data_IF_952385573560
#
_entry.id   IF_952385573560
#
_cell.length_a   1.000
_cell.length_b   1.000
_cell.length_c   1.000
_cell.angle_alpha   90.00
_cell.angle_beta   90.00
_cell.angle_gamma   90.00
#
_symmetry.space_group_name_H-M   'P 1'
#
loop_
_entity.id
_entity.type
_entity.pdbx_description
1 polymer ?
#
# COMPACT_ATOMS: atom_id res chain seq x y z
N UNK A 1 17.64 16.04 17.20
CA UNK A 1 16.45 14.83 17.55
C UNK A 1 16.05 14.92 15.65
N UNK A 2 16.08 13.83 15.39
CA UNK A 2 16.19 13.93 13.81
C UNK A 2 14.63 13.37 13.39
N UNK A 3 14.11 13.66 12.84
CA UNK A 3 12.60 14.30 12.11
C UNK A 3 12.63 13.43 10.61
N UNK A 4 12.30 12.29 10.47
CA UNK A 4 11.58 11.74 8.99
C UNK A 4 9.79 11.62 8.82
N UNK A 5 9.86 11.95 7.13
CA UNK A 5 8.46 11.45 6.84
C UNK A 5 8.41 10.94 5.64
N UNK A 6 8.79 10.13 5.08
CA UNK A 6 9.14 8.98 4.29
C UNK A 6 7.65 8.68 3.47
N UNK A 7 7.75 9.32 2.37
CA UNK A 7 6.25 9.53 1.23
C UNK A 7 6.31 8.15 0.53
N UNK A 8 7.47 7.92 -0.03
CA UNK A 8 7.87 6.79 -1.21
C UNK A 8 8.53 5.74 -0.66
N UNK A 9 8.55 4.70 -0.78
CA UNK A 9 9.28 3.39 -0.92
C UNK A 9 10.68 4.25 -1.08
N UNK A 10 10.96 4.48 -2.19
CA UNK A 10 12.67 5.13 -2.45
C UNK A 10 12.52 6.12 -0.97
N UNK A 11 12.22 6.91 -0.63
CA UNK A 11 12.51 7.77 0.42
C UNK A 11 12.42 7.02 2.09
N UNK A 12 12.12 6.04 1.70
CA UNK A 12 12.31 5.06 2.85
C UNK A 12 13.72 4.38 2.67
N UNK A 13 13.78 3.86 1.74
CA UNK A 13 15.60 3.74 1.73
C UNK A 13 16.64 4.98 2.28
N UNK A 14 16.38 5.85 1.40
CA UNK A 14 17.64 6.70 2.01
C UNK A 14 16.90 7.30 3.38
N UNK A 15 15.91 7.28 4.08
CA UNK A 15 15.93 7.30 5.20
C UNK A 15 16.47 6.19 6.10
N UNK A 16 16.72 4.53 5.60
CA UNK A 16 17.32 3.91 6.18
C UNK A 16 18.95 4.15 5.99
N UNK A 17 19.09 4.63 5.00
CA UNK A 17 20.86 4.73 4.65
C UNK A 17 21.04 6.15 5.79
N UNK A 18 20.37 6.85 5.79
CA UNK A 18 20.80 8.05 6.75
C UNK A 18 20.84 7.79 8.50
N UNK A 19 19.75 6.93 8.46
CA UNK A 19 19.57 6.56 9.72
C UNK A 19 21.60 5.35 9.97
N UNK A 20 21.53 4.97 9.06
CA UNK A 20 22.75 3.76 9.09
C UNK A 20 23.87 4.95 9.26
N UNK A 21 24.38 5.91 8.47
CA UNK A 21 25.09 6.81 8.56
C UNK A 21 25.12 7.44 9.63
N UNK A 22 23.98 7.91 10.26
CA UNK A 22 24.23 8.86 11.81
C UNK A 22 24.69 7.52 13.34
N UNK A 23 24.33 6.22 12.80
CA UNK A 23 24.80 5.47 13.79
C UNK A 23 26.27 4.43 13.20
N UNK A 24 27.05 4.93 12.44
CA UNK A 24 28.33 4.82 12.14
C UNK A 24 28.09 3.34 11.33
N UNK A 25 26.98 2.82 11.11
CA UNK A 25 26.94 1.38 10.53
C UNK A 25 26.46 1.24 9.53
N UNK A 26 27.15 1.50 8.25
CA UNK A 26 27.25 2.03 6.97
C UNK A 26 26.81 1.06 6.19
N UNK A 27 27.04 0.17 6.41
CA UNK A 27 26.95 -1.45 5.36
C UNK A 27 25.85 -1.99 5.92
N UNK A 28 25.13 -1.76 7.32
CA UNK A 28 23.86 -2.50 7.58
C UNK A 28 22.47 -2.04 6.40
N UNK A 29 22.50 -1.02 6.04
CA UNK A 29 21.58 -0.49 5.08
C UNK A 29 21.59 -0.57 3.67
N UNK A 30 22.95 -0.92 3.44
CA UNK A 30 23.14 -0.92 1.84
C UNK A 30 22.68 -2.49 1.23
N UNK A 31 22.36 -3.61 1.96
CA UNK A 31 21.75 -4.84 1.39
C UNK A 31 20.22 -4.73 1.68
N UNK A 32 19.19 -4.10 2.48
CA UNK A 32 17.85 -3.61 3.09
C UNK A 32 17.56 -3.09 2.07
N UNK A 33 18.41 -2.12 1.38
CA UNK A 33 17.91 -0.88 0.47
C UNK A 33 18.01 -1.43 -1.04
N UNK A 34 19.18 -2.16 -1.34
CA UNK A 34 19.39 -2.79 -2.43
C UNK A 34 18.19 -3.86 -2.77
N UNK A 35 17.48 -4.55 -2.13
CA UNK A 35 16.55 -5.57 -1.71
C UNK A 35 15.28 -5.03 -2.59
N UNK A 36 15.35 -3.54 -1.73
CA UNK A 36 13.40 -2.91 -1.65
C UNK A 36 13.63 -2.34 -3.33
N UNK A 37 14.64 -2.16 -3.51
CA UNK A 37 14.89 -1.06 -4.86
C UNK A 37 14.94 -1.89 -6.01
N UNK A 38 15.74 -3.57 -5.47
CA UNK A 38 15.36 -4.02 -6.95
C UNK A 38 14.12 -5.20 -7.09
N UNK A 39 13.49 -5.13 -5.67
CA UNK A 39 12.16 -5.28 -5.79
C UNK A 39 11.27 -5.16 -6.25
N UNK A 40 11.34 -3.63 -5.86
CA UNK A 40 10.17 -2.31 -6.98
C UNK A 40 10.68 -2.07 -8.20
N UNK A 41 11.76 -2.30 -8.45
CA UNK A 41 11.99 -2.31 -10.03
C UNK A 41 11.83 -3.54 -11.06
N UNK A 42 11.60 -4.82 -10.35
CA UNK A 42 11.10 -5.93 -10.74
C UNK A 42 9.67 -6.25 -10.76
N UNK A 43 9.06 -5.67 -9.90
CA UNK A 43 7.66 -5.23 -10.16
C UNK A 43 6.56 -4.48 -11.25
N UNK A 44 7.79 -3.12 -11.10
CA UNK A 44 7.12 -1.83 -12.16
C UNK A 44 7.54 -2.57 -13.68
N UNK A 45 9.25 -3.35 -13.65
CA UNK A 45 9.00 -4.17 -14.90
C UNK A 45 7.99 -5.13 -14.98
N UNK A 46 7.64 -5.74 -14.29
CA UNK A 46 6.45 -6.70 -14.50
C UNK A 46 4.67 -6.11 -14.95
N UNK A 47 4.70 -4.51 -14.32
CA UNK A 47 3.48 -3.94 -14.85
C UNK A 47 3.77 -3.31 -15.83
N UNK A 48 4.62 -3.11 -17.11
CA UNK A 48 4.42 -2.46 -17.64
C UNK A 48 3.74 -2.02 -19.00
N UNK A 49 3.20 -2.97 -19.47
CA UNK A 49 1.90 -3.53 -19.98
C UNK A 49 0.84 -3.71 -19.34
N UNK A 50 0.63 -3.99 -18.46
CA UNK A 50 -0.27 -4.18 -17.60
C UNK A 50 -1.20 -2.56 -17.28
N UNK A 51 -2.74 -2.76 -17.54
CA UNK A 51 -3.45 -1.93 -16.90
C UNK A 51 -3.47 -2.12 -15.20
N UNK A 52 -3.07 -0.73 -14.46
CA UNK A 52 -3.32 -1.01 -13.49
C UNK A 52 -4.59 -1.35 -13.00
N UNK A 53 -4.79 -2.14 -11.64
CA UNK A 53 -5.87 -2.59 -10.78
C UNK A 53 -6.48 -1.31 -9.74
N UNK A 54 -7.33 -0.63 -9.51
CA UNK A 54 -8.27 0.26 -8.69
C UNK A 54 -8.32 0.02 -7.38
N UNK A 55 -7.35 0.45 -6.76
CA UNK A 55 -7.75 0.25 -5.37
C UNK A 55 -8.43 0.76 -4.56
N UNK A 56 -9.48 0.55 -3.25
CA UNK A 56 -9.96 0.77 -2.37
C UNK A 56 -8.93 0.54 -0.88
N UNK A 57 -8.39 0.83 -0.31
CA UNK A 57 -7.43 0.91 0.91
C UNK A 57 -7.67 1.63 2.15
N UNK A 58 -8.91 1.56 2.88
CA UNK A 58 -8.88 2.62 4.00
C UNK A 58 -8.08 2.15 5.00
N UNK A 59 -8.45 3.11 6.11
CA UNK A 59 -7.58 3.24 7.22
C UNK A 59 -8.13 3.39 8.33
N UNK A 60 -9.63 3.76 8.58
CA UNK A 60 -10.35 3.81 9.55
C UNK A 60 -11.98 3.99 9.45
N UNK A 61 -12.64 3.29 10.20
CA UNK A 61 -13.53 2.74 10.13
C UNK A 61 -14.96 3.79 10.46
N UNK A 62 -15.04 4.40 11.94
CA UNK A 62 -15.45 5.00 12.72
C UNK A 62 -15.64 6.79 11.29
N UNK A 63 -16.31 6.98 10.98
CA UNK A 63 -16.43 7.84 10.03
C UNK A 63 -15.06 6.95 8.53
N UNK A 64 -15.88 6.41 7.82
CA UNK A 64 -14.83 5.97 6.75
C UNK A 64 -13.37 6.51 6.11
N UNK A 65 -12.13 6.24 6.64
CA UNK A 65 -11.65 6.97 5.60
C UNK A 65 -10.48 6.19 4.79
N UNK A 66 -9.89 6.92 4.15
CA UNK A 66 -9.08 6.41 3.17
C UNK A 66 -7.36 7.17 2.68
N UNK A 67 -6.78 7.04 1.63
CA UNK A 67 -5.78 7.49 1.89
C UNK A 67 -5.54 8.35 0.59
N UNK A 68 -5.02 9.73 0.29
CA UNK A 68 -4.62 10.24 -0.74
C UNK A 68 -3.09 10.28 -1.08
N UNK A 69 -2.75 11.13 -2.78
CA UNK A 69 -2.02 10.83 -3.35
C UNK A 69 -0.73 11.25 -2.12
N UNK A 70 -0.83 12.20 -0.94
CA UNK A 70 0.47 12.31 -0.20
C UNK A 70 0.68 11.71 0.88
N UNK A 71 0.72 10.44 0.52
CA UNK A 71 0.96 9.38 1.31
C UNK A 71 1.78 7.97 1.14
N UNK A 72 2.41 7.44 2.21
CA UNK A 72 3.55 6.57 2.05
C UNK A 72 2.84 5.31 1.78
N UNK A 73 1.51 5.06 2.09
CA UNK A 73 0.46 4.07 1.38
C UNK A 73 0.01 4.26 0.10
N UNK A 74 0.29 5.00 -0.58
CA UNK A 74 -0.78 5.92 -1.94
C UNK A 74 0.71 5.28 -2.98
N UNK A 75 1.85 5.80 -2.57
CA UNK A 75 3.04 5.21 -3.38
C UNK A 75 3.69 3.82 -3.11
N UNK A 76 3.28 2.70 -1.82
CA UNK A 76 3.47 1.67 -1.84
C UNK A 76 2.42 0.87 -2.27
N UNK A 77 1.47 1.09 -2.60
CA UNK A 77 0.28 0.63 -3.48
C UNK A 77 0.35 0.69 -4.84
N UNK A 78 0.97 1.88 -5.08
CA UNK A 78 1.22 2.48 -6.73
C UNK A 78 2.87 1.42 -7.26
N UNK A 79 3.95 1.05 -5.98
CA UNK A 79 4.33 0.05 -6.27
C UNK A 79 4.08 -0.96 -6.84
N UNK A 80 2.83 -1.96 -5.89
CA UNK A 80 2.39 -2.82 -6.49
C UNK A 80 1.41 -3.02 -8.01
N UNK A 81 1.33 -1.84 -8.49
CA UNK A 81 0.74 -1.97 -9.97
C UNK A 81 -0.53 -1.26 -9.15
N UNK A 82 -0.89 -1.10 -8.33
CA UNK A 82 -2.66 -0.63 -7.75
C UNK A 82 -2.58 1.11 -7.91
N UNK A 83 -3.73 1.04 -8.61
CA UNK A 83 -4.36 2.96 -9.14
C UNK A 83 -5.25 3.24 -7.79
N UNK A 84 -5.05 3.87 -6.59
CA UNK A 84 -5.49 4.67 -5.14
C UNK A 84 -6.85 5.31 -5.94
N UNK A 85 -7.80 4.61 -6.10
CA UNK A 85 -9.45 5.22 -6.33
C UNK A 85 -9.61 6.26 -5.76
N UNK A 86 -8.28 7.11 -4.62
CA UNK A 86 -8.61 8.24 -4.00
C UNK A 86 -7.26 9.22 -4.89
N UNK A 87 -6.54 8.88 -5.64
CA UNK A 87 -5.33 9.00 -5.89
C UNK A 87 -5.22 10.98 -6.30
N UNK A 88 -6.87 11.15 -6.64
CA UNK A 88 -6.57 12.65 -7.19
C UNK A 88 -6.86 13.56 -6.15
N UNK A 89 -7.65 13.42 -5.01
CA UNK A 89 -7.80 13.67 -3.62
C UNK A 89 -6.72 14.92 -3.39
N UNK A 90 -7.35 15.76 -3.01
CA UNK A 90 -6.50 17.08 -1.96
C UNK A 90 -6.23 16.69 -0.73
N UNK A 91 -7.09 16.16 0.19
CA UNK A 91 -7.14 15.75 1.48
C UNK A 91 -5.56 15.00 1.34
N UNK A 92 -5.17 14.32 2.73
CA UNK A 92 -4.14 13.02 2.58
C UNK A 92 -4.66 12.49 2.76
N UNK A 93 -5.68 12.14 4.24
CA UNK A 93 -6.78 11.23 4.42
C UNK A 93 -8.07 11.68 4.20
N UNK A 94 -8.71 11.35 3.47
CA UNK A 94 -10.20 12.18 3.30
C UNK A 94 -11.09 11.16 3.88
N UNK A 95 -11.66 12.30 4.59
CA UNK A 95 -13.32 11.27 4.95
C UNK A 95 -13.92 10.62 4.04
N UNK A 96 -14.75 9.52 4.11
CA UNK A 96 -15.62 9.34 2.59
C UNK A 96 -16.78 8.14 3.02
N UNK A 97 -17.99 8.53 2.18
CA UNK A 97 -18.76 7.24 2.27
C UNK A 97 -18.56 6.49 1.01
N UNK A 98 -18.98 5.08 1.62
CA UNK A 98 -18.98 3.61 0.55
C UNK A 98 -19.24 4.07 -0.79
N UNK A 99 -20.55 4.54 -0.61
CA UNK A 99 -21.55 4.97 -1.62
C UNK A 99 -20.36 5.86 -2.50
N UNK A 100 -19.59 6.74 -2.28
CA UNK A 100 -18.74 7.71 -3.10
C UNK A 100 -17.03 6.65 -3.70
N UNK A 101 -17.09 5.68 -2.76
CA UNK A 101 -15.81 4.49 -3.35
C UNK A 101 -16.73 3.48 -4.48
N UNK A 102 -17.76 3.04 -4.22
CA UNK A 102 -18.76 2.35 -5.55
C UNK A 102 -18.80 3.24 -6.80
N UNK A 103 -19.14 4.91 -6.79
CA UNK A 103 -19.21 5.61 -7.55
C UNK A 103 -17.12 5.55 -8.41
N UNK A 104 -16.64 5.51 -7.87
CA UNK A 104 -15.06 5.34 -8.32
C UNK A 104 -14.69 3.69 -8.35
N UNK A 105 -16.04 2.81 -8.56
CA UNK A 105 -15.33 1.21 -9.15
C UNK A 105 -13.85 0.61 -8.89
N UNK A 106 -13.91 0.31 -7.53
CA UNK A 106 -12.26 -0.17 -7.55
C UNK A 106 -12.66 -1.69 -8.06
N UNK A 107 -11.48 -2.24 -8.65
CA UNK A 107 -11.45 -3.67 -8.67
C UNK A 107 -11.08 -4.59 -7.91
N UNK A 108 -10.05 -4.20 -6.65
CA UNK A 108 -9.68 -4.53 -5.30
C UNK A 108 -10.03 -3.62 -4.23
N UNK A 109 -10.15 -3.86 -2.96
CA UNK A 109 -10.01 -3.58 -2.01
C UNK A 109 -9.28 -4.07 -1.14
N UNK A 110 -8.43 -3.51 -0.29
CA UNK A 110 -7.39 -3.98 0.62
C UNK A 110 -7.98 -3.55 2.22
N UNK A 111 -8.11 -4.39 2.95
CA UNK A 111 -8.59 -4.03 4.39
C UNK A 111 -7.26 -4.26 5.69
N UNK A 112 -6.94 -3.53 5.85
CA UNK A 112 -5.67 -3.65 6.76
C UNK A 112 -6.04 -4.18 7.91
N UNK A 113 -5.01 -5.14 8.90
CA UNK A 113 -5.53 -5.27 10.29
C UNK A 113 -4.88 -3.77 11.58
N UNK A 114 -4.31 -2.93 10.72
CA UNK A 114 -3.75 -1.97 10.97
C UNK A 114 -3.84 -0.27 10.37
N UNK A 115 -4.09 0.79 10.85
CA UNK A 115 -4.64 1.58 11.99
C UNK A 115 -5.32 1.16 12.62
N UNK A 116 -6.49 0.79 11.78
CA UNK A 116 -8.13 0.35 12.56
C UNK A 116 -7.81 -0.80 11.99
N UNK A 117 -8.36 -2.04 12.97
CA UNK A 117 -8.54 -3.39 12.85
C UNK A 117 -9.49 -3.83 11.56
N UNK A 118 -9.28 -3.88 10.70
CA UNK A 118 -10.53 -4.59 9.76
C UNK A 118 -10.66 -5.96 9.79
N UNK A 119 -11.65 -6.37 9.78
CA UNK A 119 -11.69 -8.38 10.70
C UNK A 119 -12.99 -8.84 9.26
N UNK A 120 -13.23 -10.45 9.33
CA UNK A 120 -14.22 -10.56 8.20
C UNK A 120 -15.36 -10.49 8.20
N UNK A 121 -16.22 -9.33 9.33
CA UNK A 121 -17.34 -8.45 9.08
C UNK A 121 -17.62 -7.51 7.82
N UNK A 122 -16.28 -6.89 7.97
CA UNK A 122 -16.09 -5.42 7.61
C UNK A 122 -15.65 -6.53 6.18
N UNK A 123 -15.34 -6.94 5.26
CA UNK A 123 -15.62 -7.58 4.14
C UNK A 123 -17.02 -7.85 3.62
N UNK A 124 -17.91 -8.02 4.16
CA UNK A 124 -19.14 -8.49 3.95
C UNK A 124 -20.15 -6.83 3.83
N UNK A 125 -19.45 -6.31 4.64
CA UNK A 125 -20.09 -4.69 4.96
C UNK A 125 -19.92 -3.94 3.20
N UNK A 126 -18.31 -3.68 2.94
CA UNK A 126 -18.04 -3.32 1.84
C UNK A 126 -18.38 -4.09 0.62
N UNK A 127 -18.97 -5.35 0.46
CA UNK A 127 -19.97 -5.69 -0.61
C UNK A 127 -20.27 -5.59 -1.07
N UNK A 128 -21.50 -5.24 0.22
CA UNK A 128 -22.76 -4.78 0.36
C UNK A 128 -23.21 -3.66 -0.03
N UNK A 129 -22.27 -2.11 -0.25
CA UNK A 129 -21.87 -1.14 -0.38
C UNK A 129 -21.24 -0.84 -1.48
N UNK A 130 -20.28 -2.03 -2.00
CA UNK A 130 -19.95 -1.70 -3.45
C UNK A 130 -20.42 -2.51 -4.24
N UNK A 131 -21.37 -2.26 -4.81
CA UNK A 131 -22.40 -2.95 -6.05
C UNK A 131 -21.14 -3.63 -6.78
N UNK A 132 -20.95 -4.78 -7.57
CA UNK A 132 -20.54 -5.45 -8.58
C UNK A 132 -18.87 -5.78 -8.27
N UNK A 133 -18.44 -5.10 -6.86
CA UNK A 133 -17.19 -6.10 -6.21
C UNK A 133 -17.57 -7.90 -6.03
N UNK A 134 -16.68 -8.49 -6.35
CA UNK A 134 -16.50 -9.77 -5.74
C UNK A 134 -16.11 -9.92 -4.22
N UNK A 135 -16.72 -10.70 -3.61
CA UNK A 135 -16.38 -10.97 -2.01
C UNK A 135 -15.09 -11.54 -2.26
N UNK A 136 -14.73 -12.05 -3.13
CA UNK A 136 -12.99 -12.67 -3.38
C UNK A 136 -12.12 -12.12 -3.45
N UNK A 137 -12.29 -10.30 -4.23
CA UNK A 137 -11.28 -9.09 -4.46
C UNK A 137 -10.99 -8.42 -3.40
N UNK A 138 -11.95 -8.87 -2.16
CA UNK A 138 -11.72 -8.00 -1.13
C UNK A 138 -11.14 -8.59 0.33
N UNK A 139 -9.98 -8.36 0.68
CA UNK A 139 -8.75 -8.74 1.32
C UNK A 139 -8.32 -8.43 2.03
N UNK A 140 -8.58 -9.04 3.39
CA UNK A 140 -7.90 -8.67 4.48
C UNK A 140 -6.28 -8.71 4.76
N UNK A 141 -5.38 -7.79 4.93
CA UNK A 141 -3.50 -7.98 5.04
C UNK A 141 -3.17 -7.36 6.28
N UNK A 142 -1.88 -7.57 6.09
CA UNK A 142 -1.44 -7.20 7.02
C UNK A 142 -1.09 -5.79 7.28
N UNK A 143 -1.37 -4.66 8.04
CA UNK A 143 -1.43 -3.76 8.33
C UNK A 143 -0.17 -2.85 7.94
N UNK A 144 0.76 -3.20 8.66
CA UNK A 144 2.37 -3.51 8.20
C UNK A 144 2.39 -3.56 6.85
N UNK A 145 2.32 -4.11 6.38
CA UNK A 145 2.69 -4.31 4.68
C UNK A 145 2.78 -3.24 4.10
N UNK A 146 1.42 -2.76 4.50
CA UNK A 146 1.13 -1.66 3.65
C UNK A 146 1.36 0.07 4.08
N UNK A 147 1.10 -0.08 5.72
CA UNK A 147 1.52 1.10 6.28
C UNK A 147 3.07 1.66 6.87
N UNK A 148 3.54 0.48 7.06
CA UNK A 148 5.10 0.65 7.52
C UNK A 148 6.26 0.67 6.94
N UNK A 149 6.83 2.01 6.89
CA UNK A 149 7.96 1.89 5.84
C UNK A 149 9.19 1.48 6.63
N UNK A 150 10.01 0.05 6.11
CA UNK A 150 11.30 -0.26 6.68
C UNK A 150 11.79 -1.35 6.16
N UNK A 151 12.68 -1.84 6.92
CA UNK A 151 13.53 -3.16 6.25
C UNK A 151 12.52 -4.62 5.45
N UNK A 152 10.68 -4.44 5.68
CA UNK A 152 9.92 -5.21 5.38
C UNK A 152 9.46 -4.62 4.26
N UNK A 153 9.56 -3.96 3.43
CA UNK A 153 8.97 -3.40 2.26
C UNK A 153 8.84 -4.34 1.04
N UNK A 154 10.41 -4.77 0.87
CA UNK A 154 10.45 -5.79 0.00
C UNK A 154 9.37 -7.12 -0.27
N UNK A 155 9.83 -7.58 1.21
CA UNK A 155 8.60 -8.71 1.69
C UNK A 155 7.10 -8.97 1.23
N UNK A 156 7.11 -7.41 1.94
CA UNK A 156 5.69 -6.57 1.95
C UNK A 156 5.19 -6.19 0.16
N UNK A 157 5.91 -5.46 -0.66
CA UNK A 157 5.62 -5.92 -2.08
C UNK A 157 5.08 -6.95 -2.85
N UNK A 158 6.03 -8.23 -2.46
CA UNK A 158 5.98 -10.06 -2.76
C UNK A 158 4.53 -10.23 -2.36
N UNK A 159 4.43 -10.20 -1.03
CA UNK A 159 2.81 -10.62 -0.30
C UNK A 159 1.56 -9.60 -0.62
N UNK A 160 2.02 -8.25 -1.06
CA UNK A 160 0.45 -7.52 -1.39
C UNK A 160 0.08 -8.05 -2.98
N UNK A 161 1.20 -7.91 -4.15
CA UNK A 161 1.29 -8.28 -5.12
C UNK A 161 0.33 -9.78 -5.67
N UNK A 162 1.32 -10.54 -4.43
CA UNK A 162 1.01 -12.32 -4.23
C UNK A 162 -0.87 -12.32 -4.28
N UNK A 163 -1.12 -11.59 -3.19
CA UNK A 163 -2.64 -11.14 -2.89
C UNK A 163 -3.35 -10.90 -4.03
N UNK A 164 -3.01 -9.58 -4.40
CA UNK A 164 -4.23 -9.28 -5.69
C UNK A 164 -3.59 -10.11 -7.05
N UNK A 165 -2.32 -10.20 -7.13
CA UNK A 165 -2.32 -10.77 -8.83
C UNK A 165 -2.16 -12.29 -8.85
N UNK A 166 -2.15 -12.68 -7.79
CA UNK A 166 -1.64 -14.05 -7.71
C UNK A 166 -0.62 -14.77 -8.24
N UNK A 167 0.63 -13.66 -8.16
CA UNK A 167 1.70 -14.23 -8.37
C UNK A 167 3.00 -12.60 -8.22
N UNK A 168 4.01 -12.31 -7.96
CA UNK A 168 4.63 -11.59 -7.27
C UNK A 168 6.36 -11.92 -8.41
N UNK A 169 6.73 -11.40 -8.93
CA UNK A 169 8.27 -11.57 -9.51
C UNK A 169 9.27 -11.21 -8.11
N UNK A 170 10.11 -12.14 -8.09
CA UNK A 170 11.05 -12.11 -7.11
C UNK A 170 11.96 -12.17 -7.77
N UNK A 171 13.39 -11.87 -6.95
CA UNK A 171 14.71 -11.96 -7.14
C UNK A 171 15.32 -13.78 -7.64
#
# INVERSE_FOLDING_TARGET
>A
VFVTYPRTVIHATTMMRTLAEIMDEKDAAAPIAAAIEAQAALARAADRDRTPLRVFCPIWRDRWMTIGPDTYMHDFLSSCGLQNVYGDSTERYPEIELADVAARQPDVVLLPDEPYRFQPRHVKEVAQAIPGIDESRIYIVDGKDVSWYGPRIADALLRIRKTVWGSAPSL
#
